data_IF_124613617006
#
_entry.id   IF_124613617006
#
_cell.length_a   1.000
_cell.length_b   1.000
_cell.length_c   1.000
_cell.angle_alpha   90.00
_cell.angle_beta   90.00
_cell.angle_gamma   90.00
#
_symmetry.space_group_name_H-M   'P 1'
#
loop_
_entity.id
_entity.type
_entity.pdbx_description
1 polymer ?
#
# COMPACT_ATOMS: atom_id res chain seq x y z
N UNK A 1 -12.94 14.77 4.26
CA UNK A 1 -11.66 13.87 4.88
C UNK A 1 -11.82 12.45 4.10
N UNK A 2 -12.69 11.48 4.18
CA UNK A 2 -12.16 10.26 3.97
C UNK A 2 -12.14 9.64 2.03
N UNK A 3 -12.43 11.23 0.70
CA UNK A 3 -12.18 10.76 -0.12
C UNK A 3 -10.95 11.04 -0.23
N UNK A 4 -10.20 11.67 0.40
CA UNK A 4 -8.38 12.02 0.64
C UNK A 4 -8.05 11.13 0.72
N UNK A 5 -8.24 10.35 1.55
CA UNK A 5 -7.54 9.12 2.40
C UNK A 5 -7.78 7.74 1.38
N UNK A 6 -9.30 7.79 0.56
CA UNK A 6 -9.39 6.86 -0.20
C UNK A 6 -8.48 6.92 -1.44
N UNK A 7 -8.05 8.61 -1.87
CA UNK A 7 -7.23 8.90 -3.06
C UNK A 7 -5.45 8.40 -2.93
N UNK A 8 -5.15 9.20 -1.78
CA UNK A 8 -4.05 9.11 -1.26
C UNK A 8 -3.59 6.92 -0.97
N UNK A 9 -4.66 5.91 -0.64
CA UNK A 9 -4.24 4.60 -0.78
C UNK A 9 -4.33 4.43 -1.86
N UNK A 10 -5.13 4.55 -3.40
CA UNK A 10 -5.15 4.29 -4.28
C UNK A 10 -4.03 4.80 -5.24
N UNK A 11 -3.83 5.98 -5.24
CA UNK A 11 -1.94 6.36 -5.87
C UNK A 11 -1.10 5.71 -5.31
N UNK A 12 -0.82 5.54 -3.57
CA UNK A 12 -0.02 4.46 -3.22
C UNK A 12 -0.29 2.91 -4.01
N UNK A 13 -1.14 2.89 -4.08
CA UNK A 13 -1.02 1.43 -4.51
C UNK A 13 -0.94 0.90 -5.49
N UNK A 14 -1.37 2.01 -6.78
CA UNK A 14 -1.25 2.18 -8.01
C UNK A 14 0.50 2.22 -8.73
N UNK A 15 1.46 2.87 -7.45
CA UNK A 15 2.55 2.66 -7.57
C UNK A 15 3.47 1.49 -7.47
N UNK A 16 2.46 0.66 -6.21
CA UNK A 16 3.24 -0.57 -5.85
C UNK A 16 2.55 -1.55 -6.87
N UNK A 17 1.48 -1.24 -7.60
CA UNK A 17 0.72 -2.62 -8.65
C UNK A 17 1.70 -3.53 -8.51
N UNK A 18 2.65 -3.50 -9.25
CA UNK A 18 3.44 -4.28 -10.22
C UNK A 18 4.51 -5.32 -9.34
N UNK A 19 4.30 -4.87 -8.02
CA UNK A 19 5.57 -5.76 -7.07
C UNK A 19 4.40 -5.96 -5.57
N UNK A 20 2.81 -5.84 -6.00
CA UNK A 20 2.04 -6.02 -5.07
C UNK A 20 1.90 -8.21 -5.82
N UNK A 21 1.65 -8.77 -4.80
CA UNK A 21 1.64 -10.38 -5.09
C UNK A 21 0.36 -10.45 -5.99
N UNK A 22 -0.04 -11.09 -6.93
CA UNK A 22 -0.68 -11.15 -7.86
C UNK A 22 -1.94 -12.54 -7.21
N UNK A 23 -3.03 -12.85 -7.42
CA UNK A 23 -4.28 -13.68 -6.78
C UNK A 23 -4.82 -13.24 -5.24
N UNK A 24 -4.13 -12.06 -5.00
CA UNK A 24 -4.72 -12.16 -3.39
C UNK A 24 -5.72 -10.54 -3.80
N UNK A 25 -6.30 -11.08 -2.58
CA UNK A 25 -8.15 -9.68 -2.27
C UNK A 25 -7.39 -8.81 -1.55
N UNK A 26 -6.89 -7.35 -1.46
CA UNK A 26 -6.60 -6.73 -0.53
C UNK A 26 -7.51 -5.45 0.25
N UNK A 27 -8.13 -5.67 1.43
CA UNK A 27 -9.31 -5.12 2.19
C UNK A 27 -8.04 -4.21 3.18
N UNK A 28 -8.26 -2.46 2.80
CA UNK A 28 -7.40 -1.55 3.61
C UNK A 28 -8.22 -1.00 4.27
N UNK A 29 -8.32 -1.15 6.05
CA UNK A 29 -8.90 -0.88 7.18
C UNK A 29 -8.22 0.49 7.25
N UNK A 30 -8.53 1.57 6.69
CA UNK A 30 -7.98 2.87 7.84
C UNK A 30 -8.70 3.12 8.79
N UNK A 31 -7.54 3.33 10.28
CA UNK A 31 -8.09 3.26 11.59
C UNK A 31 -7.54 5.13 11.82
N UNK A 32 -8.46 5.64 12.91
CA UNK A 32 -8.49 7.18 13.24
C UNK A 32 -7.17 8.02 13.17
N UNK A 33 -5.69 7.45 13.44
CA UNK A 33 -4.52 8.27 13.17
C UNK A 33 -4.05 8.66 11.80
N UNK A 34 -4.75 7.94 10.26
CA UNK A 34 -4.61 7.57 9.60
C UNK A 34 -5.04 9.51 8.74
N UNK A 35 -6.55 10.36 9.82
CA UNK A 35 -6.53 11.15 9.51
C UNK A 35 -5.97 12.64 9.53
N UNK A 36 -5.07 12.41 10.24
CA UNK A 36 -4.01 13.90 10.21
C UNK A 36 -2.61 13.39 9.59
N UNK A 37 -2.16 12.60 8.83
CA UNK A 37 -1.30 11.62 8.36
C UNK A 37 -1.01 12.52 6.56
N UNK A 38 0.20 12.48 6.39
CA UNK A 38 0.48 13.36 5.56
C UNK A 38 0.61 11.88 4.07
N UNK A 39 1.02 12.38 2.94
CA UNK A 39 0.68 11.61 1.76
C UNK A 39 2.06 10.67 2.01
N UNK A 40 3.07 11.40 2.71
CA UNK A 40 4.65 10.60 2.52
C UNK A 40 4.16 9.55 4.11
N UNK A 41 3.99 10.12 4.93
CA UNK A 41 3.34 9.29 6.35
C UNK A 41 2.48 8.01 6.17
N UNK A 42 1.91 8.28 5.45
CA UNK A 42 0.85 7.17 5.17
C UNK A 42 0.95 6.05 4.13
N UNK A 43 2.15 6.83 3.01
CA UNK A 43 3.14 5.54 1.92
C UNK A 43 3.93 4.87 2.92
N UNK A 44 4.72 5.08 3.91
CA UNK A 44 5.60 4.65 4.77
C UNK A 44 5.16 3.52 5.55
N UNK A 45 3.27 3.99 6.33
CA UNK A 45 2.56 3.22 6.99
C UNK A 45 2.55 1.90 5.64
N UNK A 46 1.59 1.99 5.33
CA UNK A 46 1.32 1.15 4.13
C UNK A 46 2.51 0.51 3.37
N UNK A 47 3.72 0.81 2.79
CA UNK A 47 4.17 -0.02 2.83
C UNK A 47 5.39 -0.89 3.89
N UNK A 48 4.51 -0.49 4.90
CA UNK A 48 5.52 -1.26 6.45
C UNK A 48 4.23 -2.50 6.82
N UNK A 49 3.25 -2.32 6.50
CA UNK A 49 2.00 -2.92 6.52
C UNK A 49 1.95 -4.36 5.74
N UNK A 50 2.15 -3.78 4.32
CA UNK A 50 2.08 -4.75 3.24
C UNK A 50 3.74 -5.66 2.99
N UNK A 51 4.79 -5.51 3.90
CA UNK A 51 5.83 -5.98 3.69
C UNK A 51 5.80 -6.57 5.17
N UNK A 52 4.95 -6.63 6.30
CA UNK A 52 4.82 -7.31 7.51
C UNK A 52 4.08 -8.48 6.90
N UNK A 53 2.86 -8.15 5.83
CA UNK A 53 1.96 -9.62 5.31
C UNK A 53 2.80 -10.43 4.04
N UNK A 54 3.91 -9.91 4.19
CA UNK A 54 4.70 -10.58 3.31
C UNK A 54 4.12 -10.48 1.35
N UNK A 55 3.28 -9.50 1.05
CA UNK A 55 2.47 -9.01 -0.29
C UNK A 55 3.35 -8.37 -1.06
N UNK A 56 4.70 -7.38 -0.79
CA UNK A 56 4.94 -6.59 -1.21
C UNK A 56 6.50 -6.93 -1.48
N UNK A 57 6.71 -7.10 -2.81
CA UNK A 57 7.94 -7.90 -3.15
C UNK A 57 8.88 -6.65 -4.08
N UNK A 58 10.06 -6.96 -3.45
CA UNK A 58 11.05 -5.89 -3.48
C UNK A 58 11.49 -6.52 -5.30
N UNK A 59 11.37 -4.79 -5.66
CA UNK A 59 12.38 -4.90 -7.49
C UNK A 59 13.05 -5.98 -7.65
N UNK A 60 13.99 -6.11 -7.02
CA UNK A 60 14.99 -6.84 -7.21
C UNK A 60 14.72 -8.71 -7.41
N UNK A 61 12.96 -9.05 -7.36
CA UNK A 61 13.30 -10.61 -7.48
C UNK A 61 11.97 -10.47 -8.11
N UNK A 62 11.44 -9.81 -9.41
CA UNK A 62 10.96 -10.45 -10.30
C UNK A 62 11.33 -11.74 -11.23
N UNK A 63 11.05 -12.86 -10.68
CA UNK A 63 11.78 -13.74 -11.55
C UNK A 63 10.64 -13.99 -13.33
N UNK A 64 11.39 -13.74 -14.07
CA UNK A 64 11.38 -13.26 -15.46
C UNK A 64 10.83 -15.11 -15.18
N UNK A 65 9.00 -15.09 -15.56
CA UNK A 65 8.95 -16.01 -16.07
C UNK A 65 8.40 -16.16 -17.52
#
# INVERSE_FOLDING_TARGET
MRNHIKRYIKEIFREFADRLEAGNDYIIISRKPVSTMTHQEMRKSLVHVLKKARVLHDSRKIPQL
#
